data_IF_832260414684
#
_entry.id   IF_832260414684
#
_cell.length_a   1.000
_cell.length_b   1.000
_cell.length_c   1.000
_cell.angle_alpha   90.00
_cell.angle_beta   90.00
_cell.angle_gamma   90.00
#
_symmetry.space_group_name_H-M   'P 1'
#
loop_
_entity.id
_entity.type
_entity.pdbx_description
1 polymer ?
#
# COMPACT_ATOMS: atom_id res chain seq x y z
N UNK A 1 -2.04 11.74 12.72
CA UNK A 1 -0.93 11.47 11.75
C UNK A 1 -2.20 10.75 10.45
N UNK A 2 -1.31 10.47 9.25
CA UNK A 2 -1.48 9.31 8.47
C UNK A 2 -1.27 7.93 9.56
N UNK A 3 -2.49 6.83 9.33
CA UNK A 3 -2.05 5.66 10.17
C UNK A 3 -2.14 4.76 9.27
N UNK A 4 -0.95 3.58 9.88
CA UNK A 4 -0.11 2.65 8.87
C UNK A 4 -0.85 1.68 9.65
N UNK A 5 -0.40 0.23 8.64
CA UNK A 5 -0.69 -1.15 9.43
C UNK A 5 0.17 -1.51 10.93
N UNK A 6 -0.03 -1.75 11.77
CA UNK A 6 0.79 -1.74 13.45
C UNK A 6 1.85 -2.59 12.43
N UNK A 7 3.05 -2.13 12.58
CA UNK A 7 4.16 -2.99 12.55
C UNK A 7 5.76 -2.81 13.08
N UNK A 8 6.42 -3.76 13.01
CA UNK A 8 7.75 -4.11 13.94
C UNK A 8 8.78 -4.90 13.30
N UNK A 9 9.84 -3.85 12.91
CA UNK A 9 10.93 -4.36 12.52
C UNK A 9 11.50 -4.93 13.39
N UNK A 10 12.43 -6.81 13.01
CA UNK A 10 13.14 -7.68 13.54
C UNK A 10 14.17 -7.77 12.92
N UNK A 11 15.40 -7.92 13.83
CA UNK A 11 16.62 -8.76 12.69
C UNK A 11 16.91 -10.20 13.28
N UNK A 12 16.12 -10.55 14.33
CA UNK A 12 16.23 -11.98 15.35
C UNK A 12 14.53 -12.59 15.09
N UNK A 13 14.99 -14.06 15.11
CA UNK A 13 13.34 -14.62 15.34
C UNK A 13 12.72 -14.29 16.94
N UNK A 14 13.57 -14.08 17.61
CA UNK A 14 12.93 -14.15 19.44
C UNK A 14 12.31 -12.81 18.79
N UNK A 15 12.94 -11.34 18.46
CA UNK A 15 12.50 -10.07 18.58
C UNK A 15 10.80 -9.80 17.43
N UNK A 16 10.74 -11.00 16.16
CA UNK A 16 9.54 -11.16 15.01
C UNK A 16 8.32 -11.94 16.20
N UNK A 17 8.65 -13.37 17.10
CA UNK A 17 8.16 -13.48 18.03
C UNK A 17 7.22 -12.69 18.78
N UNK A 18 8.37 -11.93 19.35
CA UNK A 18 7.69 -10.98 21.05
C UNK A 18 6.35 -9.98 19.58
N UNK A 19 7.17 -8.98 18.42
CA UNK A 19 6.65 -8.70 17.66
C UNK A 19 4.67 -9.16 17.58
N UNK A 20 5.46 -9.96 17.11
CA UNK A 20 3.78 -11.05 16.44
C UNK A 20 2.52 -11.23 17.88
N UNK A 21 3.08 -11.57 19.14
CA UNK A 21 2.39 -11.42 20.02
C UNK A 21 1.91 -10.15 20.29
N UNK A 22 2.67 -9.11 20.70
CA UNK A 22 1.97 -7.75 20.49
C UNK A 22 0.93 -7.54 19.37
N UNK A 23 1.30 -7.91 18.30
CA UNK A 23 0.28 -7.00 16.70
C UNK A 23 -0.81 -7.99 17.11
N UNK A 24 -0.76 -9.12 17.06
CA UNK A 24 -1.83 -10.27 16.95
C UNK A 24 -1.93 -11.01 15.53
N UNK A 25 -2.49 -11.96 15.45
CA UNK A 25 -2.82 -12.72 14.15
C UNK A 25 -3.89 -12.37 13.13
N UNK A 26 -4.02 -12.29 12.52
CA UNK A 26 -2.99 -12.43 10.99
C UNK A 26 -1.88 -11.84 11.05
N UNK A 27 -1.05 -12.02 10.59
CA UNK A 27 0.46 -10.88 10.33
C UNK A 27 0.76 -11.70 9.02
N UNK A 28 1.69 -10.42 8.67
CA UNK A 28 2.16 -10.36 6.94
C UNK A 28 3.72 -10.02 7.68
N UNK A 29 4.62 -10.84 6.81
CA UNK A 29 6.23 -10.61 7.29
C UNK A 29 6.51 -10.58 5.63
N UNK A 30 7.49 -9.12 6.13
CA UNK A 30 7.87 -8.38 4.59
C UNK A 30 9.91 -8.48 5.20
N UNK A 31 10.47 -9.40 4.08
CA UNK A 31 11.98 -9.45 4.28
C UNK A 31 12.18 -8.08 3.68
N UNK A 32 13.50 -7.30 4.44
CA UNK A 32 13.63 -6.20 3.56
C UNK A 32 14.62 -6.14 2.57
N UNK A 33 14.89 -5.61 1.74
CA UNK A 33 15.82 -5.63 0.19
C UNK A 33 15.54 -6.59 -0.18
N UNK A 34 14.41 -7.23 -0.75
CA UNK A 34 13.93 -8.64 -1.44
C UNK A 34 12.64 -7.94 -2.42
N UNK A 35 12.62 -8.77 -3.53
CA UNK A 35 11.53 -8.27 -4.51
C UNK A 35 10.61 -9.75 -4.87
N UNK A 36 9.91 -9.04 -5.44
CA UNK A 36 8.39 -10.21 -5.64
C UNK A 36 8.29 -11.08 -4.52
N UNK A 37 7.79 -10.71 -3.00
CA UNK A 37 7.98 -11.27 -2.08
C UNK A 37 8.78 -12.52 -1.55
N UNK A 38 9.97 -12.59 -2.16
CA UNK A 38 10.92 -13.88 -1.51
C UNK A 38 10.64 -13.69 -0.48
N UNK A 39 10.49 -15.16 0.39
CA UNK A 39 10.87 -14.98 1.29
C UNK A 39 10.06 -14.08 2.59
N UNK A 40 9.08 -13.92 2.07
CA UNK A 40 7.54 -13.25 2.87
C UNK A 40 6.32 -14.44 2.99
N UNK A 41 5.30 -13.68 3.31
CA UNK A 41 4.17 -14.46 3.53
C UNK A 41 3.27 -13.99 5.00
N UNK A 42 1.82 -14.81 4.54
CA UNK A 42 1.07 -14.78 5.64
C UNK A 42 1.68 -15.45 6.93
N UNK A 43 1.18 -15.36 8.01
CA UNK A 43 1.51 -16.32 9.24
C UNK A 43 -0.07 -15.95 9.83
N UNK A 44 -0.63 -16.92 9.93
CA UNK A 44 -2.16 -16.96 10.85
C UNK A 44 -1.84 -17.88 12.06
N UNK A 45 -0.84 -18.22 12.50
CA UNK A 45 -0.72 -18.83 13.91
C UNK A 45 1.27 -18.78 14.18
N UNK A 46 1.76 -19.19 15.25
CA UNK A 46 2.61 -18.95 15.61
C UNK A 46 3.92 -19.79 15.00
N UNK A 47 3.08 -21.03 14.95
CA UNK A 47 4.19 -21.97 13.93
C UNK A 47 4.61 -21.46 12.61
N UNK A 48 3.52 -21.31 11.79
CA UNK A 48 3.84 -20.08 10.60
C UNK A 48 4.14 -19.31 10.84
N UNK A 49 4.43 -17.85 11.88
CA UNK A 49 5.32 -16.86 11.69
C UNK A 49 6.54 -17.53 11.94
N UNK A 50 7.05 -18.51 12.88
CA UNK A 50 8.30 -19.26 13.02
C UNK A 50 8.98 -19.13 11.57
N UNK A 51 8.04 -20.03 10.61
CA UNK A 51 8.55 -21.08 9.57
C UNK A 51 8.70 -19.76 8.93
N UNK A 52 8.00 -18.76 8.61
CA UNK A 52 8.19 -17.49 7.90
C UNK A 52 9.05 -16.36 7.79
N UNK A 53 9.73 -15.93 9.36
CA UNK A 53 10.05 -15.26 9.75
C UNK A 53 11.69 -15.62 9.13
N UNK A 54 11.45 -17.11 10.01
CA UNK A 54 13.16 -17.78 9.94
C UNK A 54 13.97 -17.76 8.41
N UNK A 55 12.57 -18.02 7.24
CA UNK A 55 13.02 -17.93 6.01
C UNK A 55 13.37 -16.28 5.68
N UNK A 56 12.51 -15.63 5.93
CA UNK A 56 12.73 -14.31 5.63
C UNK A 56 13.75 -13.25 6.15
N UNK A 57 14.09 -13.90 6.93
CA UNK A 57 15.90 -13.32 8.00
C UNK A 57 16.95 -13.57 7.06
N UNK A 58 16.53 -14.69 6.02
CA UNK A 58 17.85 -15.91 5.49
C UNK A 58 17.78 -14.95 4.46
N UNK A 59 16.19 -14.52 3.69
CA UNK A 59 16.56 -14.58 2.34
C UNK A 59 16.77 -12.91 2.33
N UNK A 60 16.67 -11.95 3.69
CA UNK A 60 17.09 -10.67 3.33
C UNK A 60 18.93 -10.33 3.64
N UNK A 61 19.12 -9.76 2.25
CA UNK A 61 20.76 -9.34 1.82
C UNK A 61 21.30 -8.62 3.66
N UNK A 62 20.22 -8.08 4.73
CA UNK A 62 20.39 -7.37 5.90
C UNK A 62 19.70 -7.70 7.11
N UNK A 63 19.48 -9.23 6.46
CA UNK A 63 18.64 -10.42 7.88
C UNK A 63 17.75 -9.93 8.79
N UNK A 64 17.20 -8.97 8.22
CA UNK A 64 15.78 -8.13 8.56
C UNK A 64 14.62 -8.28 8.17
N UNK A 65 13.35 -8.07 8.91
CA UNK A 65 12.34 -8.47 8.12
C UNK A 65 10.82 -7.41 9.00
N UNK A 66 10.45 -7.17 8.58
CA UNK A 66 9.35 -6.68 9.10
C UNK A 66 7.45 -7.35 9.63
N UNK A 67 7.55 -7.39 10.85
CA UNK A 67 6.74 -8.10 10.84
C UNK A 67 5.19 -7.71 11.06
N UNK A 68 3.74 -7.29 10.29
CA UNK A 68 2.80 -6.06 10.48
C UNK A 68 1.39 -7.33 9.70
N UNK A 69 0.79 -6.06 10.91
CA UNK A 69 -1.05 -6.52 11.11
C UNK A 69 -0.99 -6.64 9.52
N UNK A 70 -2.10 -7.88 9.01
CA UNK A 70 -2.68 -8.23 8.15
C UNK A 70 -3.65 -7.58 7.78
N UNK A 71 -4.10 -6.98 6.67
CA UNK A 71 -5.04 -5.89 6.40
C UNK A 71 -5.72 -6.97 5.16
N UNK A 72 -5.92 -8.15 5.08
CA UNK A 72 -6.68 -9.26 4.00
C UNK A 72 -7.57 -9.08 4.51
N UNK A 73 -8.07 -9.11 3.19
CA UNK A 73 -10.21 -9.07 3.19
C UNK A 73 -11.19 -7.23 3.45
N UNK A 74 -9.40 -6.19 3.73
CA UNK A 74 -10.17 -5.04 3.79
C UNK A 74 -10.27 -4.64 2.30
N UNK A 75 -11.18 -3.23 1.83
CA UNK A 75 -11.38 -3.00 0.68
C UNK A 75 -9.63 -1.98 0.13
N UNK A 76 -9.84 -2.63 -0.77
CA UNK A 76 -8.34 -1.80 -1.39
C UNK A 76 -8.87 -0.72 -2.49
N UNK A 77 -8.51 0.91 -2.04
CA UNK A 77 -8.43 1.90 -2.51
C UNK A 77 -7.31 2.48 -3.50
N UNK A 78 -7.01 3.35 -4.52
CA UNK A 78 -5.72 3.83 -4.68
C UNK A 78 -6.19 5.53 -5.13
N UNK A 79 -5.81 6.02 -5.20
CA UNK A 79 -5.62 7.24 -5.95
C UNK A 79 -4.37 7.85 -7.03
N UNK A 80 -4.48 7.86 -7.76
CA UNK A 80 -3.99 8.23 -9.01
C UNK A 80 -3.44 9.75 -8.60
N UNK A 81 -2.68 10.51 -8.70
CA UNK A 81 -2.25 11.90 -8.68
C UNK A 81 -0.82 12.18 -9.43
N UNK A 82 -1.40 14.07 -9.76
CA UNK A 82 0.36 14.20 -10.38
C UNK A 82 0.59 15.35 -9.23
N UNK A 83 1.49 15.23 -9.03
CA UNK A 83 2.34 17.11 -8.31
C UNK A 83 3.63 17.59 -9.06
N UNK A 84 3.54 18.94 -9.28
CA UNK A 84 4.31 19.31 -10.03
C UNK A 84 5.37 19.87 -9.16
N UNK A 85 6.79 20.61 -9.56
CA UNK A 85 8.10 21.50 -8.68
C UNK A 85 7.74 22.46 -7.78
N UNK A 86 6.09 22.91 -8.27
CA UNK A 86 6.12 24.04 -7.11
C UNK A 86 4.61 23.37 -6.35
N UNK A 87 4.59 22.66 -6.24
CA UNK A 87 3.60 21.67 -5.20
C UNK A 87 2.37 21.40 -5.40
N UNK A 88 1.60 22.32 -6.73
CA UNK A 88 0.14 21.84 -7.18
C UNK A 88 0.09 20.20 -7.79
N UNK A 89 -1.18 20.24 -7.11
CA UNK A 89 -1.54 18.95 -7.17
C UNK A 89 -3.03 18.29 -8.14
N UNK A 90 -3.00 17.59 -8.08
CA UNK A 90 -4.24 16.54 -9.26
C UNK A 90 -4.41 15.84 -8.35
N UNK A 91 -5.73 15.27 -8.36
CA UNK A 91 -6.16 13.99 -8.34
C UNK A 91 -6.71 13.48 -9.79
N UNK A 92 -6.04 12.48 -10.59
CA UNK A 92 -6.15 12.10 -11.57
C UNK A 92 -7.64 11.23 -11.71
N UNK A 93 -7.72 10.27 -10.82
CA UNK A 93 -8.66 9.45 -10.77
C UNK A 93 -8.42 8.97 -9.11
N UNK A 94 -9.88 8.19 -9.22
CA UNK A 94 -10.07 7.28 -7.49
C UNK A 94 -10.50 5.84 -8.14
N UNK A 95 -9.67 4.93 -7.69
CA UNK A 95 -9.47 3.83 -8.12
C UNK A 95 -10.53 2.99 -6.86
N UNK A 96 -11.52 2.13 -6.94
CA UNK A 96 -11.86 0.92 -6.45
C UNK A 96 -11.85 -0.27 -6.96
N UNK A 97 -11.02 -1.04 -6.09
CA UNK A 97 -10.36 -2.71 -6.33
C UNK A 97 -11.92 -3.14 -6.06
N UNK A 98 -12.22 -4.03 -7.28
CA UNK A 98 -13.57 -4.81 -6.48
C UNK A 98 -13.38 -5.98 -5.73
N UNK A 99 -11.94 -6.42 -6.14
CA UNK A 99 -11.21 -7.54 -5.12
C UNK A 99 -10.67 -7.08 -3.70
N UNK A 100 -10.88 -7.90 -3.01
CA UNK A 100 -10.37 -7.36 -1.37
C UNK A 100 -8.97 -7.21 -1.56
N UNK A 101 -8.49 -6.60 -0.69
CA UNK A 101 -6.64 -6.60 -0.17
C UNK A 101 -6.51 -8.02 0.26
N UNK A 102 -5.23 -8.54 -0.50
CA UNK A 102 -4.59 -9.88 -0.79
C UNK A 102 -4.74 -11.14 -2.31
N UNK A 103 -5.60 -9.80 -3.06
CA UNK A 103 -5.71 -10.44 -4.79
C UNK A 103 -4.83 -9.55 -5.17
N UNK A 104 -3.80 -10.16 -6.01
CA UNK A 104 -2.36 -8.87 -6.32
C UNK A 104 -3.31 -7.95 -7.33
N UNK A 105 -2.95 -7.21 -7.28
CA UNK A 105 -2.97 -5.81 -8.07
C UNK A 105 -3.45 -5.85 -9.96
N UNK A 106 -2.77 -6.78 -10.47
CA UNK A 106 -2.55 -6.63 -11.69
C UNK A 106 -3.55 -7.85 -12.26
N UNK A 107 -4.36 -8.65 -11.10
CA UNK A 107 -5.48 -9.82 -11.25
C UNK A 107 -6.59 -9.37 -10.47
N UNK A 108 -6.77 -8.00 -10.02
CA UNK A 108 -7.90 -7.55 -9.44
C UNK A 108 -8.69 -6.82 -10.74
N UNK A 109 -10.06 -6.69 -10.67
CA UNK A 109 -10.82 -5.94 -11.08
C UNK A 109 -11.04 -4.72 -10.84
N UNK A 110 -11.20 -3.62 -10.89
CA UNK A 110 -11.06 -2.52 -10.36
C UNK A 110 -12.09 -1.22 -11.11
N UNK A 111 -12.57 -0.29 -10.29
CA UNK A 111 -13.51 0.45 -11.30
C UNK A 111 -12.91 2.07 -11.08
N UNK A 112 -13.05 2.93 -12.47
CA UNK A 112 -12.15 4.27 -12.10
C UNK A 112 -13.62 5.14 -12.93
N UNK A 113 -14.11 6.07 -12.45
CA UNK A 113 -13.76 6.52 -10.53
C UNK A 113 -14.66 5.27 -9.55
N UNK A 114 -14.34 5.78 -8.25
CA UNK A 114 -14.84 4.55 -7.22
C UNK A 114 -15.98 5.13 -7.27
N UNK A 115 -17.33 3.96 -7.34
CA UNK A 115 -18.57 4.14 -7.48
C UNK A 115 -19.42 3.44 -6.18
N UNK A 116 -18.64 3.39 -5.28
CA UNK A 116 -19.45 2.63 -3.91
C UNK A 116 -19.01 3.33 -2.35
N UNK A 117 -17.70 3.96 -2.79
CA UNK A 117 -16.77 4.85 -1.62
C UNK A 117 -17.68 6.33 -1.71
N UNK A 118 -17.92 6.18 -0.21
CA UNK A 118 -18.72 7.91 -0.11
C UNK A 118 -17.79 8.89 -0.09
N UNK A 119 -17.99 9.95 -0.70
CA UNK A 119 -17.29 11.32 -1.00
C UNK A 119 -16.61 11.55 0.09
N UNK A 120 -17.09 11.38 1.49
CA UNK A 120 -15.97 11.36 2.43
C UNK A 120 -15.08 10.77 3.15
N UNK A 121 -15.02 9.72 2.28
CA UNK A 121 -14.26 8.96 2.41
C UNK A 121 -13.18 9.11 1.43
N UNK A 122 -13.44 9.95 0.06
CA UNK A 122 -13.01 10.16 -1.04
C UNK A 122 -12.00 11.28 -0.87
N UNK A 123 -12.76 12.15 -0.14
CA UNK A 123 -12.21 13.05 0.28
C UNK A 123 -11.04 13.07 1.62
N UNK A 124 -11.10 12.71 2.42
CA UNK A 124 -10.25 11.73 3.31
C UNK A 124 -8.74 11.16 2.52
N UNK A 125 -9.29 10.11 1.44
CA UNK A 125 -8.00 9.70 0.82
C UNK A 125 -7.07 10.65 0.28
N UNK A 126 -8.01 11.59 -0.68
CA UNK A 126 -7.10 12.76 -1.25
C UNK A 126 -6.62 13.68 -0.06
N UNK A 127 -6.94 14.12 0.95
CA UNK A 127 -5.97 14.66 1.84
C UNK A 127 -5.13 14.25 2.37
N UNK A 128 -5.08 12.78 2.85
CA UNK A 128 -3.83 11.95 2.51
C UNK A 128 -2.80 11.66 2.15
N UNK A 129 -3.09 11.60 0.77
CA UNK A 129 -2.27 11.49 -0.07
C UNK A 129 -1.65 12.45 -1.00
N UNK A 130 -2.45 13.79 -0.66
CA UNK A 130 -1.61 15.10 -1.00
C UNK A 130 -0.49 15.09 0.23
N UNK A 131 -0.97 15.09 1.34
CA UNK A 131 0.38 15.08 2.59
C UNK A 131 1.06 14.33 2.32
N UNK A 132 1.03 13.20 1.92
CA UNK A 132 2.12 12.31 1.55
C UNK A 132 2.94 12.66 0.54
N UNK A 133 2.75 13.00 -0.85
CA UNK A 133 3.48 13.11 -1.68
C UNK A 133 3.88 14.84 -1.46
N UNK A 134 3.14 15.08 -0.45
CA UNK A 134 4.16 16.65 -0.24
C UNK A 134 5.22 16.58 0.89
N UNK A 135 5.26 15.53 1.62
CA UNK A 135 5.99 14.98 3.01
C UNK A 135 7.64 14.88 2.09
N UNK A 136 7.41 13.70 0.63
CA UNK A 136 8.38 13.27 0.40
C UNK A 136 8.93 13.58 -0.69
N UNK A 137 7.76 15.65 -1.56
CA UNK A 137 8.40 16.09 -2.13
C UNK A 137 8.99 15.31 -3.59
N UNK A 138 7.34 14.28 -3.79
CA UNK A 138 7.84 13.77 -5.20
C UNK A 138 7.12 14.82 -6.54
N UNK A 139 7.28 14.46 -7.33
CA UNK A 139 7.44 15.76 -8.44
C UNK A 139 6.49 14.24 -9.84
N UNK A 140 5.61 14.67 -10.63
CA UNK A 140 5.25 13.74 -11.32
C UNK A 140 4.00 12.76 -10.93
N UNK A 141 3.69 11.67 -11.46
CA UNK A 141 2.83 10.92 -11.21
C UNK A 141 3.43 9.88 -9.98
N UNK A 142 2.02 9.88 -9.43
CA UNK A 142 1.79 8.92 -7.84
C UNK A 142 1.05 8.10 -7.99
N UNK A 143 1.07 6.84 -7.62
CA UNK A 143 0.36 5.51 -7.17
C UNK A 143 0.16 5.72 -5.34
N UNK A 144 -0.96 6.00 -4.66
CA UNK A 144 -1.08 5.90 -3.45
C UNK A 144 -2.40 4.81 -3.21
N UNK A 145 -1.91 3.65 -3.06
CA UNK A 145 -2.69 2.54 -2.58
C UNK A 145 -2.98 2.70 -0.95
N UNK A 146 -4.11 2.62 -0.55
CA UNK A 146 -4.68 2.90 0.82
C UNK A 146 -5.62 1.32 1.08
N UNK A 147 -5.68 0.55 2.32
CA UNK A 147 -6.99 -0.04 2.93
C UNK A 147 -7.60 0.42 3.49
N UNK A 148 -9.15 0.00 3.35
CA UNK A 148 -10.25 0.45 4.40
C UNK A 148 -10.81 -0.46 4.96
N UNK A 149 -11.03 -0.53 6.20
CA UNK A 149 -11.84 -1.36 6.92
C UNK A 149 -13.31 -1.45 7.38
N UNK A 150 -14.46 -1.32 6.43
CA UNK A 150 -15.49 -1.11 6.46
C UNK A 150 -16.28 -1.16 7.69
N UNK A 151 -15.98 -2.34 8.73
CA UNK A 151 -16.65 -2.47 9.73
C UNK A 151 -16.39 -1.80 10.90
N UNK A 152 -14.89 -0.88 10.80
CA UNK A 152 -14.53 0.37 12.00
C UNK A 152 -14.19 1.23 11.52
N UNK A 153 -14.53 1.84 9.99
CA UNK A 153 -13.83 2.82 8.90
C UNK A 153 -12.37 3.25 9.70
N UNK A 154 -11.75 2.39 9.97
CA UNK A 154 -10.28 2.55 9.72
C UNK A 154 -9.40 2.59 8.62
N UNK A 155 -8.72 3.35 7.97
CA UNK A 155 -7.93 4.05 6.73
C UNK A 155 -6.37 3.38 6.83
N UNK A 156 -6.04 2.61 6.59
CA UNK A 156 -4.55 2.64 6.51
C UNK A 156 -3.51 2.91 5.03
N UNK A 157 -2.70 3.85 4.93
CA UNK A 157 -2.19 3.68 4.23
C UNK A 157 -0.93 2.63 3.85
N UNK A 158 -0.57 1.75 2.52
CA UNK A 158 0.12 0.74 2.41
C UNK A 158 1.24 1.12 1.73
N UNK A 159 1.52 1.61 1.11
CA UNK A 159 2.43 1.92 0.46
C UNK A 159 2.67 3.55 -0.44
N UNK A 160 3.47 4.08 -1.32
CA UNK A 160 3.76 4.99 -2.07
C UNK A 160 4.00 4.86 -3.08
N UNK A 161 3.88 4.84 -4.34
CA UNK A 161 4.58 4.54 -5.53
C UNK A 161 4.86 5.71 -6.87
N UNK A 162 5.84 6.16 -6.06
CA UNK A 162 6.41 7.68 -6.99
C UNK A 162 7.05 7.01 -8.46
N UNK A 163 6.04 6.66 -9.17
CA UNK A 163 6.24 6.60 -10.59
C UNK A 163 4.72 6.15 -11.74
N UNK A 164 4.63 6.52 -12.69
CA UNK A 164 3.55 5.57 -13.43
C UNK A 164 3.29 4.21 -13.42
N UNK A 165 2.31 3.83 -13.20
CA UNK A 165 1.97 2.29 -12.95
C UNK A 165 1.06 2.00 -14.10
N UNK A 166 0.56 0.45 -14.25
CA UNK A 166 -0.16 -0.46 -14.52
C UNK A 166 -1.78 0.86 -14.87
N UNK A 167 -2.13 0.95 -13.21
CA UNK A 167 -3.25 1.60 -12.76
C UNK A 167 -2.85 3.23 -13.28
N UNK A 168 -1.82 3.83 -13.34
CA UNK A 168 -1.98 5.24 -14.03
C UNK A 168 -2.30 4.94 -15.84
N UNK A 169 -1.98 4.33 -16.38
CA UNK A 169 -2.28 4.18 -18.01
C UNK A 169 -4.09 3.96 -17.46
N UNK A 170 -4.55 2.42 -16.81
CA UNK A 170 -5.99 2.62 -16.71
C UNK A 170 -6.71 4.39 -16.71
N UNK A 171 -5.77 4.95 -15.27
CA UNK A 171 -6.70 6.58 -14.97
C UNK A 171 -6.49 7.01 -16.09
N UNK A 172 -5.27 7.24 -17.09
CA UNK A 172 -5.09 7.80 -18.33
C UNK A 172 -6.50 7.49 -19.32
N UNK A 173 -6.45 6.85 -19.35
CA UNK A 173 -7.22 6.14 -20.26
C UNK A 173 -9.06 6.02 -19.85
N UNK A 174 -9.13 6.48 -18.91
CA UNK A 174 -10.66 6.73 -18.24
C UNK A 174 -10.80 8.12 -17.99
N UNK A 175 -9.89 9.17 -18.23
CA UNK A 175 -10.43 10.10 -17.52
C UNK A 175 -9.72 10.97 -19.03
N UNK A 176 -8.80 10.45 -19.59
CA UNK A 176 -8.15 10.94 -21.17
C UNK A 176 -7.20 12.22 -20.50
N UNK A 177 -6.21 11.80 -19.38
CA UNK A 177 -5.57 13.00 -18.74
C UNK A 177 -4.19 11.99 -18.43
N UNK A 178 -3.20 12.48 -19.41
CA UNK A 178 -2.08 11.61 -20.19
C UNK A 178 -1.18 11.74 -18.83
N UNK A 179 -1.14 10.61 -17.73
CA UNK A 179 -0.56 10.85 -16.62
C UNK A 179 0.83 11.05 -16.83
N UNK A 180 1.41 9.64 -17.81
CA UNK A 180 3.15 9.76 -18.08
C UNK A 180 3.83 10.67 -18.92
N UNK A 181 2.68 11.31 -19.90
CA UNK A 181 3.50 12.20 -20.69
C UNK A 181 3.90 13.67 -19.40
N UNK A 182 2.40 13.47 -18.83
CA UNK A 182 2.87 14.98 -18.20
C UNK A 182 3.72 14.66 -16.86
N UNK A 183 3.64 13.54 -16.55
CA UNK A 183 5.35 13.56 -15.58
C UNK A 183 6.19 13.40 -16.47
N UNK A 184 6.17 13.09 -17.53
CA UNK A 184 8.15 13.13 -18.45
C UNK A 184 8.08 14.77 -18.36
N UNK A 185 6.97 15.76 -18.39
CA UNK A 185 6.97 17.10 -18.67
C UNK A 185 7.55 17.72 -17.46
N UNK A 186 7.52 17.27 -16.25
CA UNK A 186 7.88 17.44 -15.11
C UNK A 186 9.28 17.46 -14.42
#
# INVERSE_FOLDING_TARGET
>A
GIDTPRSEIATTLEQAMAAGSRIGFPLVVRPAYTMGGTGGGFAYNVEELEAIVSRGLAASPVSQVLVEESVLGWEELELELVRDAKGQKITVCFIENVDAMGVHTGDSFCTAPMLTISPELQARLQEYAYRIVDAIEVIGGTNVPFAHDPATGRVVVIEINPRTSRSSALASKATGFPIALVSSML
#
